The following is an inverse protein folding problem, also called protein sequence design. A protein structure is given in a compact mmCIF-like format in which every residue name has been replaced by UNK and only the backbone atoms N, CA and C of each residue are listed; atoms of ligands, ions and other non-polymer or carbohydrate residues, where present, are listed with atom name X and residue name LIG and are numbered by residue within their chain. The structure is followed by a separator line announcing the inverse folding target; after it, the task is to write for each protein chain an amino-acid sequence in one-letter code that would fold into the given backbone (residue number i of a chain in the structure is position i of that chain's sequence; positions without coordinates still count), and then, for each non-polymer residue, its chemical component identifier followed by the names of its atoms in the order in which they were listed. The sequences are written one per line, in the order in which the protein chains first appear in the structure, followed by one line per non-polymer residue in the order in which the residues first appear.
data_IF_910765539507
#
_entry.id   IF_910765539507
#
_cell.length_a   1.000
_cell.length_b   1.000
_cell.length_c   1.000
_cell.angle_alpha   90.00
_cell.angle_beta   90.00
_cell.angle_gamma   90.00
#
_symmetry.space_group_name_H-M   'P 1'
#
loop_
_entity.id
_entity.type
_entity.pdbx_description
1 polymer ?
#
# COMPACT_ATOMS: atom_id res chain seq x y z
N UNK A 1 -0.82 -11.71 -17.77
CA UNK A 1 -0.32 -10.35 -17.46
C UNK A 1 0.18 -10.34 -16.25
N UNK A 2 1.37 -9.76 -15.87
CA UNK A 2 1.74 -9.15 -14.46
C UNK A 2 1.14 -7.85 -14.09
N UNK A 3 0.46 -8.02 -12.85
CA UNK A 3 0.26 -6.92 -12.01
C UNK A 3 1.15 -5.93 -10.88
N UNK A 4 1.47 -4.90 -11.21
CA UNK A 4 2.12 -4.03 -10.16
C UNK A 4 1.74 -3.30 -9.17
N UNK A 5 2.25 -3.54 -7.94
CA UNK A 5 1.85 -3.41 -7.00
C UNK A 5 3.36 -1.76 -6.35
N UNK A 6 2.57 -1.19 -5.71
CA UNK A 6 3.67 -0.21 -4.79
C UNK A 6 3.91 -0.77 -3.27
N UNK A 7 4.76 -0.80 -2.56
CA UNK A 7 5.00 -1.36 -1.28
C UNK A 7 5.96 -0.29 -0.61
N UNK A 8 5.07 0.44 0.18
CA UNK A 8 5.88 1.35 1.10
C UNK A 8 5.56 1.17 2.38
N UNK A 9 7.04 1.28 2.94
CA UNK A 9 7.45 0.58 4.31
C UNK A 9 8.93 0.98 4.93
N UNK A 10 8.58 1.86 6.03
CA UNK A 10 10.09 2.57 6.28
C UNK A 10 11.27 1.06 7.02
N UNK A 11 10.27 0.07 7.51
CA UNK A 11 10.99 -1.25 7.95
C UNK A 11 11.22 -1.85 6.54
N UNK A 12 12.65 -1.73 6.60
CA UNK A 12 13.43 -2.72 5.53
C UNK A 12 12.92 -4.47 5.66
N UNK A 13 12.94 -4.81 6.84
CA UNK A 13 12.34 -6.32 7.08
C UNK A 13 11.14 -6.47 6.56
N UNK A 14 10.56 -5.42 7.12
CA UNK A 14 9.00 -5.85 6.83
C UNK A 14 8.67 -5.21 4.83
N UNK A 15 9.36 -4.53 4.85
CA UNK A 15 9.66 -4.33 2.88
C UNK A 15 9.50 -5.51 2.45
N UNK A 16 10.73 -6.20 2.92
CA UNK A 16 11.12 -7.13 1.80
C UNK A 16 9.99 -8.40 2.44
N UNK A 17 9.53 -8.83 3.63
CA UNK A 17 8.36 -9.66 3.58
C UNK A 17 7.76 -9.44 2.63
N UNK A 18 6.77 -8.19 2.78
CA UNK A 18 5.56 -8.00 2.07
C UNK A 18 6.10 -8.24 0.36
N UNK A 19 7.52 -7.37 -0.17
CA UNK A 19 7.75 -7.70 -1.22
C UNK A 19 7.40 -9.28 -1.83
N UNK A 20 8.37 -9.96 -1.09
CA UNK A 20 8.64 -11.40 -1.20
C UNK A 20 7.33 -12.13 -1.28
N UNK A 21 6.08 -11.77 -0.69
CA UNK A 21 4.96 -12.49 -0.49
C UNK A 21 4.22 -11.79 -2.49
N UNK A 22 4.22 -10.98 -2.37
CA UNK A 22 3.91 -10.26 -3.71
C UNK A 22 4.21 -10.45 -5.03
N UNK A 23 5.41 -11.03 -4.69
CA UNK A 23 6.81 -11.78 -6.29
C UNK A 23 6.43 -12.67 -6.36
N UNK A 24 5.93 -13.76 -5.13
CA UNK A 24 6.05 -15.22 -5.16
C UNK A 24 4.17 -15.34 -5.78
N UNK A 25 3.81 -14.46 -5.78
CA UNK A 25 2.06 -14.53 -6.40
C UNK A 25 2.11 -13.42 -7.58
N UNK A 26 3.32 -13.58 -8.01
CA UNK A 26 3.19 -13.37 -9.45
C UNK A 26 3.52 -11.48 -10.23
N UNK A 27 3.26 -11.02 -9.02
CA UNK A 27 3.51 -9.11 -8.72
C UNK A 27 4.76 -8.49 -9.52
N UNK A 28 4.95 -7.53 -9.86
CA UNK A 28 5.90 -6.99 -9.75
C UNK A 28 5.97 -5.89 -8.72
N UNK A 29 6.91 -5.80 -7.96
CA UNK A 29 6.98 -4.78 -7.11
C UNK A 29 8.08 -3.67 -7.15
N UNK A 30 7.37 -2.40 -6.96
CA UNK A 30 7.87 -1.21 -6.64
C UNK A 30 8.31 -0.90 -5.27
N UNK A 31 9.07 -0.91 -4.56
CA UNK A 31 9.32 -0.16 -3.62
C UNK A 31 9.60 0.82 -2.88
N UNK A 32 8.89 1.95 -2.13
CA UNK A 32 9.68 2.76 -1.13
C UNK A 32 9.74 3.03 0.30
N UNK A 33 10.77 3.67 0.78
CA UNK A 33 11.32 3.62 2.04
C UNK A 33 10.02 4.21 2.99
N UNK A 34 9.37 5.52 2.24
CA UNK A 34 8.45 6.27 2.92
C UNK A 34 7.62 6.78 2.07
N UNK A 35 6.57 7.66 2.54
CA UNK A 35 5.01 8.58 1.34
C UNK A 35 6.14 9.13 0.33
N UNK A 36 7.12 10.38 0.84
CA UNK A 36 7.79 11.42 0.16
C UNK A 36 8.57 10.42 -1.30
N UNK A 37 9.26 9.51 -0.77
CA UNK A 37 9.74 8.13 -1.53
C UNK A 37 9.15 7.86 -2.82
N UNK A 38 7.76 7.44 -2.18
CA UNK A 38 6.94 6.65 -3.32
C UNK A 38 6.03 7.54 -3.96
N UNK A 39 5.92 8.93 -3.77
CA UNK A 39 4.89 10.21 -4.10
C UNK A 39 6.49 10.10 -5.52
N UNK A 40 7.41 10.35 -4.96
CA UNK A 40 8.76 10.74 -5.77
C UNK A 40 8.86 9.11 -7.12
N UNK A 41 8.18 8.33 -6.90
CA UNK A 41 8.83 7.21 -7.79
C UNK A 41 7.67 6.68 -8.83
N UNK A 42 6.64 7.61 -8.19
CA UNK A 42 5.52 7.26 -9.43
C UNK A 42 4.66 8.48 -10.30
N UNK A 43 5.90 10.08 -9.29
CA UNK A 43 5.04 11.12 -10.46
C UNK A 43 5.99 10.21 -11.84
N UNK A 44 5.29 10.02 -12.63
CA UNK A 44 5.61 10.41 -14.23
C UNK A 44 5.65 8.88 -14.50
N UNK A 45 5.49 7.75 -13.41
CA UNK A 45 6.28 6.96 -13.42
C UNK A 45 5.35 5.70 -13.78
N UNK A 46 5.31 4.24 -13.97
CA UNK A 46 4.79 3.19 -13.96
C UNK A 46 2.99 3.19 -13.33
N UNK A 47 2.48 2.61 -14.29
CA UNK A 47 0.82 2.50 -13.77
C UNK A 47 1.03 1.25 -12.38
N UNK A 48 0.69 1.51 -11.04
CA UNK A 48 0.44 0.51 -10.28
C UNK A 48 -0.90 0.15 -10.30
N UNK A 49 -0.98 -1.04 -9.84
CA UNK A 49 -2.22 -1.69 -10.00
C UNK A 49 -2.55 -1.93 -8.43
N UNK A 50 -2.12 -1.78 -7.69
CA UNK A 50 -2.51 -1.75 -6.16
C UNK A 50 -1.28 -1.09 -5.11
N UNK A 51 -1.58 -0.47 -3.89
CA UNK A 51 -0.52 0.38 -3.53
C UNK A 51 -1.04 -0.55 -1.59
N UNK A 52 0.05 -1.06 -1.58
CA UNK A 52 0.22 -1.45 0.25
C UNK A 52 1.35 -0.29 0.77
N UNK A 53 0.79 0.59 2.29
CA UNK A 53 1.42 1.62 3.00
C UNK A 53 1.53 0.98 4.14
N UNK A 54 2.28 1.24 4.94
CA UNK A 54 2.22 1.37 6.44
C UNK A 54 1.63 2.54 6.59
N UNK A 55 1.31 2.94 7.85
CA UNK A 55 0.56 3.78 8.32
C UNK A 55 1.28 4.70 9.25
N UNK A 56 2.54 4.29 10.18
CA UNK A 56 3.20 4.95 10.53
C UNK A 56 4.81 4.82 10.25
N UNK A 57 5.28 6.36 9.32
CA UNK A 57 6.18 6.30 8.82
C UNK A 57 6.96 7.61 9.09
N UNK A 58 7.99 8.09 8.80
CA UNK A 58 8.82 9.75 8.76
C UNK A 58 7.96 10.24 7.63
N UNK A 59 8.47 11.67 7.66
CA UNK A 59 8.37 12.49 6.93
C UNK A 59 7.03 12.49 6.29
N UNK A 60 6.07 11.62 5.55
CA UNK A 60 5.23 11.62 5.44
C UNK A 60 4.29 10.58 5.45
N UNK A 61 3.72 9.93 6.86
CA UNK A 61 2.86 8.94 7.44
C UNK A 61 1.72 8.34 6.25
N UNK A 62 1.08 7.23 6.36
CA UNK A 62 0.56 5.89 5.25
C UNK A 62 -1.18 7.14 5.24
N UNK A 63 -1.76 7.76 5.84
CA UNK A 63 -2.94 8.40 5.56
C UNK A 63 -2.15 9.54 4.94
N UNK A 64 -1.54 10.33 4.80
CA UNK A 64 -0.61 11.33 4.59
C UNK A 64 -0.82 11.10 2.48
N UNK A 65 -0.03 9.93 2.80
CA UNK A 65 0.39 9.54 1.62
C UNK A 65 -1.02 8.96 0.96
N UNK A 66 -1.89 8.42 1.46
CA UNK A 66 -2.93 8.04 0.61
C UNK A 66 -3.84 9.30 0.03
N UNK A 67 -3.81 10.63 0.51
CA UNK A 67 -4.42 11.58 0.68
C UNK A 67 -3.62 12.09 -1.17
N UNK A 68 -2.03 12.21 -0.85
CA UNK A 68 -1.51 12.93 -2.09
C UNK A 68 -1.51 11.48 -3.39
N UNK A 69 -1.61 10.27 -2.97
CA UNK A 69 -2.17 9.56 -4.32
C UNK A 69 -3.33 9.80 -4.62
N UNK A 70 -4.42 10.05 -4.20
CA UNK A 70 -5.38 10.15 -4.11
C UNK A 70 -5.71 11.39 -5.21
N UNK A 71 -5.09 12.48 -5.03
CA UNK A 71 -5.06 14.00 -6.09
C UNK A 71 -4.25 13.56 -7.40
N UNK A 72 -3.42 12.29 -7.48
CA UNK A 72 -3.27 11.94 -8.94
C UNK A 72 -3.98 11.24 -9.54
N UNK A 73 -4.31 11.48 -10.32
CA UNK A 73 -4.98 10.74 -11.90
C UNK A 73 -4.96 9.43 -12.07
N UNK A 74 -3.99 8.96 -12.31
CA UNK A 74 -3.49 8.11 -12.43
C UNK A 74 -3.78 6.89 -10.91
N UNK A 75 -4.15 7.48 -9.93
CA UNK A 75 -4.03 7.05 -8.48
C UNK A 75 -5.86 7.16 -8.04
N UNK A 76 -6.46 7.36 -8.50
CA UNK A 76 -8.00 7.80 -8.39
C UNK A 76 -8.38 6.65 -8.22
N UNK A 77 -8.56 5.46 -9.12
CA UNK A 77 -9.36 4.53 -8.71
C UNK A 77 -8.48 3.26 -8.12
N UNK A 78 -7.10 3.61 -8.36
CA UNK A 78 -6.42 2.28 -7.67
C UNK A 78 -6.06 1.99 -5.77
N UNK A 79 -6.93 0.66 -5.45
CA UNK A 79 -6.66 0.22 -4.51
C UNK A 79 -5.45 0.31 -3.77
N UNK A 80 -5.96 1.45 -2.64
CA UNK A 80 -4.82 1.02 -1.77
C UNK A 80 -5.13 0.56 -0.52
N UNK A 81 -4.20 -0.58 0.51
CA UNK A 81 -4.43 -1.02 1.86
C UNK A 81 -3.69 -0.28 2.56
N UNK A 82 -3.68 -0.06 4.01
CA UNK A 82 -2.72 0.33 4.82
C UNK A 82 -2.73 -1.00 5.58
N UNK A 83 -1.46 -1.31 5.66
CA UNK A 83 -0.61 -2.35 6.53
C UNK A 83 -0.17 -1.91 8.23
N UNK A 84 -0.68 -2.17 9.18
CA UNK A 84 -0.77 -1.03 10.43
C UNK A 84 -0.74 -2.53 11.48
N UNK A 85 -0.05 -1.53 12.45
CA UNK A 85 -0.25 -2.35 13.72
C UNK A 85 -1.67 -2.03 14.46
N UNK A 86 -2.31 -0.46 14.02
CA UNK A 86 -3.32 -0.19 14.82
C UNK A 86 -4.18 -0.67 14.03
N UNK A 87 -5.56 -1.22 15.13
CA UNK A 87 -6.52 -1.55 15.29
C UNK A 87 -7.49 -0.39 15.53
N UNK A 88 -7.10 0.87 16.16
CA UNK A 88 -8.22 1.44 16.72
C UNK A 88 -9.09 2.02 15.54
N UNK A 89 -10.41 2.14 15.76
CA UNK A 89 -11.14 2.30 15.34
C UNK A 89 -11.23 4.33 14.59
N UNK A 90 -10.35 4.95 15.07
CA UNK A 90 -10.23 6.49 14.57
C UNK A 90 -9.19 6.65 13.83
N UNK A 91 -7.99 5.31 13.76
CA UNK A 91 -7.43 5.15 12.87
C UNK A 91 -7.87 4.65 11.41
N UNK A 92 -8.61 3.26 11.85
CA UNK A 92 -9.20 2.96 10.60
C UNK A 92 -10.35 4.05 9.90
N UNK A 93 -11.11 5.12 10.53
CA UNK A 93 -11.93 6.14 10.35
C UNK A 93 -11.17 7.29 9.02
N UNK A 94 -9.61 7.34 9.56
CA UNK A 94 -9.09 8.47 9.33
C UNK A 94 -8.76 8.42 8.09
N UNK A 95 -8.08 6.86 7.53
CA UNK A 95 -7.52 6.11 6.78
C UNK A 95 -8.59 5.70 6.00
N UNK A 96 -10.12 5.43 5.97
CA UNK A 96 -10.91 5.62 4.66
C UNK A 96 -11.46 7.14 4.63
N UNK A 97 -11.74 7.68 5.52
CA UNK A 97 -11.56 9.37 4.74
C UNK A 97 -10.40 9.63 3.91
N UNK A 98 -9.19 9.24 3.93
CA UNK A 98 -8.14 9.85 3.04
C UNK A 98 -8.69 8.56 1.67
N UNK A 99 -9.25 7.70 1.45
CA UNK A 99 -9.25 6.99 0.69
C UNK A 99 -8.77 5.56 0.33
N UNK A 100 -8.57 4.98 1.74
CA UNK A 100 -7.98 3.92 1.33
C UNK A 100 -9.33 3.14 1.17
N UNK A 101 -8.70 2.00 0.79
CA UNK A 101 -9.72 0.57 0.51
C UNK A 101 -10.11 -0.22 1.23
N UNK A 102 -8.68 -0.55 2.26
CA UNK A 102 -8.78 -1.12 3.57
C UNK A 102 -7.49 -0.85 4.15
N UNK A 103 -7.62 -2.64 5.24
CA UNK A 103 -6.02 -2.45 6.11
C UNK A 103 -6.10 -3.78 5.91
N UNK A 104 -5.09 -3.92 6.59
CA UNK A 104 -4.38 -5.29 7.22
C UNK A 104 -3.32 -5.16 8.96
N UNK A 105 -3.47 -6.01 9.71
CA UNK A 105 -3.02 -6.02 10.60
C UNK A 105 -2.26 -6.47 10.75
N UNK A 106 -0.93 -6.01 10.97
CA UNK A 106 0.39 -6.64 11.51
C UNK A 106 0.50 -7.54 12.88
N UNK A 107 0.72 -8.22 13.15
CA UNK A 107 1.42 -8.94 11.83
C UNK A 107 0.93 -9.91 11.24
N UNK A 108 0.67 -9.79 10.08
CA UNK A 108 0.00 -10.72 8.92
C UNK A 108 0.16 -12.10 8.25
N UNK A 109 -0.99 -12.52 7.98
CA UNK A 109 -0.58 -13.50 7.39
C UNK A 109 -0.20 -13.85 5.88
N UNK A 110 0.63 -13.96 5.50
CA UNK A 110 0.43 -14.06 3.76
C UNK A 110 -0.65 -14.57 3.02
N UNK A 111 -0.91 -15.42 3.49
CA UNK A 111 -2.43 -16.11 2.58
C UNK A 111 -3.52 -14.95 2.71
N UNK A 112 -3.93 -14.13 4.12
CA UNK A 112 -4.64 -13.51 4.73
C UNK A 112 -4.56 -12.29 3.53
N UNK A 113 -3.40 -11.68 3.62
CA UNK A 113 -2.94 -10.42 2.36
C UNK A 113 -3.44 -11.34 1.35
N UNK A 114 -3.03 -11.96 1.00
CA UNK A 114 -3.40 -12.77 -0.45
C UNK A 114 -4.57 -12.36 -0.87
N UNK A 115 -5.74 -13.36 -0.06
CA UNK A 115 -7.23 -13.07 0.03
C UNK A 115 -7.76 -11.65 -0.27
N UNK A 116 -7.04 -10.96 0.53
CA UNK A 116 -7.61 -8.97 0.76
C UNK A 116 -7.21 -9.01 -0.57
N UNK A 117 -6.22 -9.19 -0.43
CA UNK A 117 -5.67 -8.31 -2.54
C UNK A 117 -6.53 -8.86 -3.55
N UNK A 118 -6.95 -9.84 -3.62
CA UNK A 118 -7.45 -10.35 -4.38
C UNK A 118 -9.29 -10.27 -4.37
N UNK A 119 -9.30 -9.54 -3.35
CA UNK A 119 -11.11 -9.28 -3.23
C UNK A 119 -11.19 -7.63 -3.56
N UNK A 120 -9.60 -7.01 -3.46
CA UNK A 120 -9.51 -5.07 -3.86
C UNK A 120 -9.30 -4.97 -5.52
N UNK A 121 -8.54 -5.93 -5.64
CA UNK A 121 -7.92 -5.79 -7.08
C UNK A 121 -9.27 -6.30 -8.03
N UNK A 122 -9.85 -5.40 -9.46
CA UNK A 122 -10.70 -5.87 -10.42
C UNK A 122 -9.84 -6.95 -11.29
N UNK A 123 -10.36 -8.14 -11.45
CA UNK A 123 -10.21 -9.03 -12.35
C UNK A 123 -10.16 -8.86 -13.67
#
# INVERSE_FOLDING_TARGET
MSKTALVVDDSPTMRQIVSFTLTNAGFKVVEAEHGKDAVSKVAGGPKMDIVITDLNMPEMDGINLIKELRKMSAFKFTPILMLTTESAADKKQAGKEAGATGWIVKPFNPELMLKIIAKVLPV
#
